data_IF_672397089926
#
_entry.id   IF_672397089926
#
_cell.length_a   1.000
_cell.length_b   1.000
_cell.length_c   1.000
_cell.angle_alpha   90.00
_cell.angle_beta   90.00
_cell.angle_gamma   90.00
#
_symmetry.space_group_name_H-M   'P 1'
#
loop_
_entity.id
_entity.type
_entity.pdbx_description
1 polymer ?
#
# COMPACT_ATOMS: atom_id res chain seq x y z
N UNK A 1 31.30 -23.43 -29.48
CA UNK A 1 32.38 -22.50 -28.95
C UNK A 1 32.66 -21.84 -30.31
N UNK A 2 32.29 -20.23 -30.56
CA UNK A 2 33.47 -19.19 -30.48
C UNK A 2 33.68 -18.43 -29.89
N UNK A 3 34.09 -17.90 -28.80
CA UNK A 3 34.41 -16.66 -28.28
C UNK A 3 34.66 -15.76 -28.74
N UNK A 4 33.31 -14.33 -28.93
CA UNK A 4 33.06 -12.96 -29.71
C UNK A 4 34.27 -12.52 -28.50
N UNK A 5 35.33 -11.97 -29.21
CA UNK A 5 36.44 -11.10 -28.62
C UNK A 5 36.22 -10.03 -28.75
N UNK A 6 36.02 -9.05 -27.70
CA UNK A 6 35.21 -7.25 -28.10
C UNK A 6 36.56 -7.01 -28.38
N UNK A 7 37.06 -6.83 -29.54
CA UNK A 7 37.89 -5.36 -30.35
C UNK A 7 37.52 -4.64 -29.65
N UNK A 8 38.53 -3.95 -28.69
CA UNK A 8 38.50 -2.74 -28.34
C UNK A 8 39.39 -1.47 -29.14
N UNK A 9 39.05 -1.20 -30.35
CA UNK A 9 39.46 -0.44 -31.11
C UNK A 9 39.98 1.03 -30.75
N UNK A 10 41.00 1.65 -30.50
CA UNK A 10 41.11 2.72 -30.35
C UNK A 10 40.72 4.27 -30.21
N UNK A 11 39.45 4.08 -30.16
CA UNK A 11 38.97 5.48 -30.68
C UNK A 11 39.07 6.58 -29.94
N UNK A 12 39.59 7.86 -30.54
CA UNK A 12 40.10 8.93 -30.36
C UNK A 12 38.96 9.39 -29.15
N UNK A 13 39.81 10.08 -28.09
CA UNK A 13 39.25 10.51 -27.11
C UNK A 13 38.12 11.68 -27.38
N UNK A 14 37.73 12.22 -28.60
CA UNK A 14 37.27 13.39 -29.15
C UNK A 14 36.25 13.01 -29.44
N UNK A 15 36.80 11.52 -29.95
CA UNK A 15 35.01 10.66 -30.93
C UNK A 15 34.44 10.08 -29.90
N UNK A 16 34.92 9.77 -28.56
CA UNK A 16 34.42 9.09 -26.99
C UNK A 16 33.63 10.25 -26.55
N UNK A 17 33.91 11.44 -26.29
CA UNK A 17 33.26 12.54 -26.20
C UNK A 17 32.00 13.27 -26.91
N UNK A 18 32.48 13.03 -27.99
CA UNK A 18 30.92 13.45 -29.06
C UNK A 18 30.01 12.64 -28.49
N UNK A 19 30.32 10.57 -28.85
CA UNK A 19 29.53 10.52 -28.44
C UNK A 19 28.57 10.20 -27.02
N UNK A 20 29.19 10.42 -26.17
CA UNK A 20 29.06 11.14 -24.89
C UNK A 20 28.25 11.84 -24.34
N UNK A 21 28.23 13.00 -25.18
CA UNK A 21 27.42 14.10 -25.62
C UNK A 21 25.83 13.83 -26.41
N UNK A 22 26.23 13.22 -27.02
CA UNK A 22 24.72 12.81 -28.07
C UNK A 22 24.42 11.81 -27.58
N UNK A 23 24.96 10.65 -26.29
CA UNK A 23 23.95 10.04 -25.36
C UNK A 23 23.40 10.53 -24.52
N UNK A 24 24.35 11.63 -23.74
CA UNK A 24 23.36 12.74 -22.90
C UNK A 24 22.32 13.36 -23.27
N UNK A 25 22.34 13.95 -24.91
CA UNK A 25 21.34 14.86 -25.35
C UNK A 25 19.82 13.57 -25.43
N UNK A 26 20.41 12.20 -26.16
CA UNK A 26 19.47 11.43 -26.10
C UNK A 26 18.79 10.77 -24.95
N UNK A 27 19.50 10.63 -24.00
CA UNK A 27 18.46 10.49 -22.41
C UNK A 27 17.98 11.75 -22.07
N UNK A 28 17.98 13.11 -22.36
CA UNK A 28 17.37 14.08 -21.74
C UNK A 28 15.86 13.98 -22.63
N UNK A 29 16.02 13.86 -23.70
CA UNK A 29 15.00 13.49 -24.92
C UNK A 29 14.21 12.61 -24.79
N UNK A 30 14.54 11.18 -24.18
CA UNK A 30 13.81 10.35 -23.86
C UNK A 30 13.08 10.17 -22.60
N UNK A 31 13.62 11.29 -21.62
CA UNK A 31 13.51 11.10 -20.34
C UNK A 31 12.15 12.19 -20.46
N UNK A 32 11.98 13.33 -21.44
CA UNK A 32 11.19 14.84 -21.40
C UNK A 32 9.83 13.49 -22.45
N UNK A 33 9.72 13.00 -22.99
CA UNK A 33 8.74 12.05 -23.69
C UNK A 33 8.26 11.45 -23.01
N UNK A 34 9.44 10.54 -22.09
CA UNK A 34 8.74 9.89 -21.34
C UNK A 34 7.57 10.35 -20.32
N UNK A 35 7.99 11.42 -19.86
CA UNK A 35 7.28 12.37 -18.65
C UNK A 35 6.27 12.90 -19.67
N UNK A 36 5.71 13.08 -20.63
CA UNK A 36 4.92 13.56 -21.44
C UNK A 36 3.60 12.40 -21.76
N UNK A 37 4.57 10.99 -22.24
CA UNK A 37 3.61 9.98 -22.30
C UNK A 37 3.05 9.39 -20.43
N UNK A 38 3.51 9.21 -19.09
CA UNK A 38 3.05 8.89 -18.30
C UNK A 38 2.21 10.46 -17.80
N UNK A 39 2.38 11.49 -17.91
CA UNK A 39 1.05 12.76 -17.68
C UNK A 39 -0.19 12.39 -18.72
N UNK A 40 -0.25 11.92 -19.79
CA UNK A 40 -1.20 11.34 -20.99
C UNK A 40 -1.82 10.54 -20.65
N UNK A 41 -1.14 9.51 -19.74
CA UNK A 41 -1.55 8.25 -19.87
C UNK A 41 -2.41 8.33 -17.96
N UNK A 42 -1.79 9.42 -17.41
CA UNK A 42 -2.14 9.49 -15.81
C UNK A 42 -3.83 10.17 -16.05
N UNK A 43 -3.42 11.74 -17.35
CA UNK A 43 -4.86 12.19 -17.71
C UNK A 43 -5.67 11.07 -17.82
N UNK A 44 -5.51 9.93 -18.65
CA UNK A 44 -6.12 9.46 -19.17
C UNK A 44 -7.04 8.71 -18.54
N UNK A 45 -6.33 7.59 -17.32
CA UNK A 45 -6.72 7.10 -16.15
C UNK A 45 -7.64 7.73 -15.40
N UNK A 46 -7.01 8.84 -15.17
CA UNK A 46 -8.33 9.89 -14.41
C UNK A 46 -9.56 9.97 -15.05
N UNK A 47 -9.55 10.26 -16.56
CA UNK A 47 -11.03 10.62 -17.26
C UNK A 47 -11.61 8.79 -17.29
N UNK A 48 -10.98 8.11 -17.80
CA UNK A 48 -11.32 6.67 -17.09
C UNK A 48 -12.39 6.35 -15.82
N UNK A 49 -11.61 7.20 -14.90
CA UNK A 49 -12.24 6.69 -13.64
C UNK A 49 -13.65 7.74 -13.35
N UNK A 50 -13.44 8.88 -14.08
CA UNK A 50 -14.25 9.68 -13.68
C UNK A 50 -15.59 8.84 -14.51
N UNK A 51 -15.30 8.51 -15.68
CA UNK A 51 -16.25 7.62 -16.69
C UNK A 51 -17.03 6.78 -16.08
N UNK A 52 -16.31 5.51 -14.99
CA UNK A 52 -16.67 4.40 -14.46
C UNK A 52 -17.69 5.11 -13.11
N UNK A 53 -17.83 6.37 -12.41
CA UNK A 53 -18.20 7.33 -11.45
C UNK A 53 -19.59 7.42 -12.26
N UNK A 54 -19.00 8.06 -13.06
CA UNK A 54 -20.52 8.28 -14.00
C UNK A 54 -21.37 7.24 -13.82
N UNK A 55 -21.03 6.32 -14.26
CA UNK A 55 -21.96 4.71 -14.47
C UNK A 55 -22.07 4.03 -13.69
N UNK A 56 -21.99 4.66 -12.25
CA UNK A 56 -22.64 4.71 -10.89
C UNK A 56 -23.57 5.78 -10.41
N UNK A 57 -24.52 5.42 -10.96
CA UNK A 57 -25.94 6.14 -10.22
C UNK A 57 -25.74 6.66 -9.23
N UNK A 58 -25.61 8.50 -8.83
CA UNK A 58 -25.49 9.04 -7.90
C UNK A 58 -26.49 10.01 -7.85
N UNK A 59 -27.70 8.98 -7.00
CA UNK A 59 -28.53 9.90 -6.32
C UNK A 59 -27.52 11.25 -5.65
N UNK A 60 -28.08 12.05 -5.79
CA UNK A 60 -27.69 13.15 -5.59
C UNK A 60 -28.12 13.22 -4.23
N UNK A 61 -27.65 13.22 -3.35
CA UNK A 61 -28.06 13.49 -1.68
C UNK A 61 -29.11 14.84 -1.46
N UNK A 62 -30.40 14.46 -1.20
CA UNK A 62 -31.17 15.88 -1.27
C UNK A 62 -30.93 16.50 0.08
N UNK A 63 -30.22 16.01 1.29
CA UNK A 63 -30.22 16.66 2.25
C UNK A 63 -29.10 17.57 2.44
N UNK A 64 -28.36 17.63 1.04
CA UNK A 64 -27.56 18.78 0.96
C UNK A 64 -28.05 20.53 0.38
N UNK A 65 -29.66 19.79 -0.18
CA UNK A 65 -30.21 21.77 -0.27
C UNK A 65 -30.63 21.72 1.19
N UNK A 66 -30.81 21.00 2.43
CA UNK A 66 -31.35 21.46 3.40
C UNK A 66 -30.52 22.40 4.16
N UNK A 67 -30.91 23.14 4.91
CA UNK A 67 -29.88 24.08 5.95
C UNK A 67 -29.17 23.10 7.20
N UNK A 68 -27.91 23.50 7.40
CA UNK A 68 -26.98 22.11 8.48
C UNK A 68 -27.75 22.02 9.50
N UNK A 69 -29.02 22.82 10.17
CA UNK A 69 -29.46 21.84 11.66
C UNK A 69 -30.31 20.99 11.34
N UNK A 70 -30.97 20.97 9.86
CA UNK A 70 -32.12 20.18 9.43
C UNK A 70 -31.42 18.44 9.37
N UNK A 71 -30.51 19.13 8.02
CA UNK A 71 -29.59 17.71 7.66
C UNK A 71 -28.93 16.88 9.02
N UNK A 72 -28.75 17.59 9.80
CA UNK A 72 -27.97 16.97 11.27
C UNK A 72 -28.79 15.99 12.04
N UNK A 73 -30.70 16.64 11.62
CA UNK A 73 -31.18 15.37 12.17
C UNK A 73 -32.07 14.05 11.49
N UNK A 74 -31.24 14.11 9.75
CA UNK A 74 -31.91 13.22 9.03
C UNK A 74 -30.84 12.49 8.71
N UNK A 75 -29.15 12.28 9.70
CA UNK A 75 -28.34 11.46 9.53
C UNK A 75 -28.71 9.74 10.46
N UNK A 76 -28.67 8.83 10.07
CA UNK A 76 -29.09 7.68 10.44
C UNK A 76 -28.13 7.14 11.68
N UNK A 77 -28.05 6.64 12.58
CA UNK A 77 -27.37 6.28 13.59
C UNK A 77 -26.33 5.43 12.99
N UNK A 78 -26.39 4.51 11.88
CA UNK A 78 -25.42 3.71 10.82
C UNK A 78 -24.63 5.30 10.39
N UNK A 79 -25.55 5.77 9.55
CA UNK A 79 -24.66 6.92 9.21
C UNK A 79 -22.99 7.97 9.97
N UNK A 80 -24.13 8.04 11.34
CA UNK A 80 -23.31 8.56 12.28
C UNK A 80 -21.68 7.66 12.89
N UNK A 81 -22.48 6.55 12.93
CA UNK A 81 -21.18 5.80 13.30
C UNK A 81 -20.50 5.59 12.48
N UNK A 82 -20.68 5.31 11.28
CA UNK A 82 -19.68 5.03 9.81
C UNK A 82 -18.57 6.84 9.92
N UNK A 83 -19.20 7.94 10.29
CA UNK A 83 -18.57 8.84 10.34
C UNK A 83 -17.86 9.07 11.51
N UNK A 84 -17.97 8.34 12.92
CA UNK A 84 -17.07 8.61 13.87
C UNK A 84 -16.25 7.40 13.86
N UNK A 85 -16.26 6.28 13.06
CA UNK A 85 -15.71 5.67 12.62
C UNK A 85 -14.36 5.68 11.50
N UNK A 86 -14.79 6.59 10.67
CA UNK A 86 -14.02 7.11 9.30
C UNK A 86 -13.10 8.59 10.19
N UNK A 87 -13.78 9.22 11.55
CA UNK A 87 -13.02 10.25 12.00
C UNK A 87 -11.97 9.36 13.08
N UNK A 88 -11.91 8.29 13.30
CA UNK A 88 -11.30 7.46 14.60
C UNK A 88 -10.07 6.74 13.42
N UNK A 89 -9.97 6.70 12.25
CA UNK A 89 -9.03 6.47 11.43
C UNK A 89 -8.28 7.66 11.09
N UNK A 90 -8.79 8.61 10.61
CA UNK A 90 -8.24 9.87 10.92
C UNK A 90 -7.17 10.85 11.94
N UNK A 91 -7.80 9.81 13.17
CA UNK A 91 -7.21 10.54 14.29
C UNK A 91 -5.88 9.38 14.64
N UNK A 92 -6.17 8.03 14.00
CA UNK A 92 -4.56 7.66 13.75
C UNK A 92 -3.51 8.12 13.19
N UNK A 93 -3.11 9.39 13.47
CA UNK A 93 -2.50 10.00 12.89
C UNK A 93 -0.49 9.77 13.75
N UNK A 94 0.21 8.18 13.37
CA UNK A 94 0.99 8.13 14.07
C UNK A 94 1.23 7.10 15.30
N UNK A 95 1.66 6.49 14.97
CA UNK A 95 2.31 5.45 16.38
C UNK A 95 2.79 6.14 17.37
N UNK A 96 1.63 6.97 18.33
CA UNK A 96 1.94 7.78 19.62
C UNK A 96 2.63 6.58 20.42
N UNK A 97 1.94 5.40 20.76
CA UNK A 97 1.44 4.56 22.08
C UNK A 97 1.62 2.98 21.36
N UNK A 98 2.33 1.97 22.59
CA UNK A 98 2.45 0.60 21.87
C UNK A 98 1.52 -0.21 22.28
N UNK A 99 1.07 0.33 23.36
CA UNK A 99 -0.09 -0.58 24.15
C UNK A 99 -1.32 -0.34 23.30
N UNK A 100 -1.43 0.70 23.01
CA UNK A 100 -2.91 1.16 21.67
C UNK A 100 -2.59 0.68 20.60
N UNK A 101 -1.32 -0.06 20.33
CA UNK A 101 -1.35 -0.32 18.87
C UNK A 101 -1.36 -2.63 19.25
N UNK A 102 -1.11 -2.64 19.91
CA UNK A 102 -1.29 -3.69 20.66
C UNK A 102 -2.60 -4.38 21.05
N UNK A 103 -3.48 -3.32 21.91
CA UNK A 103 -4.95 -3.59 21.49
C UNK A 103 -5.47 -3.67 20.33
N UNK A 104 -5.36 -2.84 19.43
CA UNK A 104 -5.63 -2.74 18.17
C UNK A 104 -5.73 -3.71 17.29
N UNK A 105 -4.03 -4.20 17.60
CA UNK A 105 -3.55 -5.52 16.61
C UNK A 105 -4.65 -6.45 17.73
N UNK A 106 -4.75 -6.69 18.59
CA UNK A 106 -5.17 -8.18 19.68
C UNK A 106 -6.89 -7.68 18.86
N UNK A 107 -7.70 -6.82 19.37
CA UNK A 107 -9.03 -6.69 18.66
C UNK A 107 -9.27 -7.31 17.08
N UNK A 108 -8.55 -6.81 16.56
CA UNK A 108 -8.24 -7.05 14.69
C UNK A 108 -7.99 -8.78 14.94
N UNK A 109 -7.18 -9.40 15.55
CA UNK A 109 -7.19 -11.07 15.94
C UNK A 109 -8.19 -11.61 16.50
N UNK A 110 -8.44 -11.04 16.85
CA UNK A 110 -9.80 -11.85 18.17
C UNK A 110 -11.32 -11.57 16.79
N UNK A 111 -11.53 -10.66 16.07
CA UNK A 111 -12.44 -10.17 14.78
C UNK A 111 -12.32 -11.55 13.71
N UNK A 112 -11.07 -11.87 13.68
CA UNK A 112 -11.21 -12.47 12.57
C UNK A 112 -10.97 -14.39 12.54
N UNK A 113 -10.70 -14.49 14.02
CA UNK A 113 -11.06 -16.00 14.55
C UNK A 113 -12.53 -16.65 14.75
N UNK A 114 -12.16 -17.52 13.61
CA UNK A 114 -13.67 -17.79 12.83
C UNK A 114 -13.85 -19.25 14.44
N UNK A 115 -15.01 -18.98 15.24
CA UNK A 115 -15.21 -20.34 15.89
C UNK A 115 -16.03 -21.30 15.12
N UNK A 116 -15.68 -22.49 15.00
CA UNK A 116 -16.86 -23.46 14.39
C UNK A 116 -17.42 -24.17 15.70
N UNK A 117 -18.82 -23.86 15.60
CA UNK A 117 -19.50 -23.85 16.58
C UNK A 117 -20.20 -25.69 16.92
N UNK A 118 -19.88 -26.61 15.65
CA UNK A 118 -20.26 -28.08 15.49
C UNK A 118 -18.98 -28.59 15.59
N UNK A 119 -17.95 -28.51 16.07
CA UNK A 119 -16.60 -29.28 15.91
C UNK A 119 -16.68 -29.06 17.76
N UNK A 120 -17.09 -27.69 18.59
CA UNK A 120 -17.09 -27.60 19.03
C UNK A 120 -18.18 -28.45 20.02
N UNK A 121 -19.16 -28.27 19.94
CA UNK A 121 -20.17 -29.41 20.65
C UNK A 121 -20.04 -30.68 20.11
N UNK A 122 -19.20 -31.22 18.80
CA UNK A 122 -18.81 -33.08 19.29
C UNK A 122 -17.80 -32.84 20.07
N UNK A 123 -16.73 -32.18 20.04
CA UNK A 123 -15.89 -32.25 21.14
C UNK A 123 -16.23 -32.66 22.73
N UNK A 124 -17.12 -31.90 22.94
CA UNK A 124 -17.67 -32.02 24.83
C UNK A 124 -19.07 -33.00 24.82
N UNK A 125 -19.32 -33.94 23.53
CA UNK A 125 -20.23 -34.92 23.35
C UNK A 125 -19.04 -36.18 23.27
N UNK A 126 -17.92 -36.03 22.78
CA UNK A 126 -16.99 -37.31 22.79
C UNK A 126 -16.16 -37.12 23.67
N UNK A 127 -16.66 -38.23 25.06
CA UNK A 127 -15.28 -38.37 25.86
C UNK A 127 -14.01 -38.39 25.43
N UNK A 128 -13.42 -37.81 26.31
CA UNK A 128 -11.61 -37.33 25.86
C UNK A 128 -10.67 -38.49 25.78
N UNK A 129 -10.61 -38.97 25.04
CA UNK A 129 -9.03 -39.31 24.19
C UNK A 129 -7.93 -38.36 24.23
N UNK A 130 -7.60 -37.90 25.19
CA UNK A 130 -6.66 -36.77 25.20
C UNK A 130 -5.47 -36.82 23.93
N UNK A 131 -5.20 -37.91 23.51
CA UNK A 131 -4.12 -37.89 22.01
C UNK A 131 -4.91 -37.58 20.85
N UNK A 132 -6.13 -37.93 20.92
CA UNK A 132 -6.65 -37.29 19.67
C UNK A 132 -6.92 -35.64 19.67
N UNK A 133 -7.29 -34.84 20.67
CA UNK A 133 -7.47 -34.26 20.65
C UNK A 133 -6.05 -33.22 20.80
N UNK A 134 -4.84 -33.46 21.18
CA UNK A 134 -3.06 -33.08 21.12
C UNK A 134 -3.20 -32.98 19.57
N UNK A 135 -3.55 -33.98 18.82
CA UNK A 135 -2.97 -33.92 17.54
C UNK A 135 -3.99 -33.01 16.56
N UNK A 136 -5.30 -32.83 16.79
CA UNK A 136 -6.29 -31.65 16.47
C UNK A 136 -5.57 -30.00 16.72
N UNK A 137 -5.53 -30.09 18.21
CA UNK A 137 -4.84 -28.73 18.40
C UNK A 137 -3.10 -28.55 18.08
N UNK A 138 -3.00 -29.10 17.77
CA UNK A 138 -1.20 -29.33 16.91
C UNK A 138 -1.54 -28.71 15.66
N UNK A 139 -2.66 -29.16 15.03
CA UNK A 139 -2.82 -29.01 13.57
C UNK A 139 -3.21 -27.37 13.50
N UNK A 140 -4.39 -26.78 14.20
CA UNK A 140 -4.80 -25.43 14.61
C UNK A 140 -4.01 -24.65 14.97
N UNK A 141 -3.28 -24.57 16.04
CA UNK A 141 -1.72 -23.96 16.60
C UNK A 141 -0.83 -24.20 15.29
N UNK A 142 -0.21 -24.86 14.37
CA UNK A 142 0.27 -24.79 13.49
C UNK A 142 -0.02 -23.79 12.46
N UNK A 143 -1.64 -24.36 12.39
CA UNK A 143 -1.71 -22.79 10.90
C UNK A 143 -1.86 -21.70 11.52
N UNK A 144 -2.18 -21.09 13.10
CA UNK A 144 -2.50 -19.76 13.54
C UNK A 144 -1.42 -19.29 13.61
N UNK A 145 0.06 -20.45 13.77
CA UNK A 145 1.73 -19.75 13.86
C UNK A 145 2.47 -19.80 12.16
N UNK A 146 1.36 -20.37 11.59
CA UNK A 146 1.81 -19.76 9.80
C UNK A 146 1.74 -18.86 9.84
N UNK A 147 -0.23 -18.22 9.86
CA UNK A 147 -0.60 -17.02 9.45
C UNK A 147 -0.03 -15.86 10.32
N UNK A 148 0.59 -16.10 11.44
CA UNK A 148 1.52 -14.97 12.32
C UNK A 148 2.35 -14.81 11.90
N UNK A 149 3.48 -15.39 10.69
CA UNK A 149 4.52 -14.83 10.66
C UNK A 149 4.53 -14.52 9.07
N UNK A 150 3.06 -13.86 8.72
CA UNK A 150 3.31 -13.50 7.06
C UNK A 150 2.56 -11.48 7.45
N UNK A 151 2.82 -11.18 8.77
CA UNK A 151 2.40 -10.10 9.66
C UNK A 151 3.16 -9.20 8.74
N UNK A 152 3.36 -8.19 7.99
CA UNK A 152 4.83 -7.33 7.46
C UNK A 152 4.28 -5.68 8.05
N UNK A 153 4.87 -5.81 8.85
CA UNK A 153 5.03 -4.71 9.70
C UNK A 153 5.26 -3.34 8.54
N UNK A 154 5.82 -3.32 7.75
CA UNK A 154 6.49 -2.43 6.95
C UNK A 154 6.67 -2.81 5.53
N UNK A 155 5.21 -2.11 4.47
CA UNK A 155 5.13 -2.31 3.61
C UNK A 155 6.12 -1.50 2.50
N UNK A 156 6.96 -2.20 1.58
CA UNK A 156 7.98 -2.00 0.60
C UNK A 156 6.83 -1.03 -0.38
N UNK A 157 7.08 0.20 -0.17
CA UNK A 157 6.56 0.92 -1.38
C UNK A 157 7.55 0.93 -2.42
N UNK A 158 6.80 0.57 -4.04
CA UNK A 158 7.61 0.27 -5.22
C UNK A 158 8.37 1.63 -5.71
N UNK A 159 9.32 0.93 -5.99
CA UNK A 159 10.44 2.52 -6.59
C UNK A 159 9.43 2.98 -7.65
N UNK A 160 9.40 4.67 -7.26
CA UNK A 160 8.52 5.30 -8.52
C UNK A 160 10.07 6.15 -9.33
N UNK A 161 9.58 5.75 -10.90
CA UNK A 161 10.62 6.50 -11.62
C UNK A 161 10.81 8.09 -11.29
N UNK A 162 10.09 8.69 -10.88
CA UNK A 162 9.80 10.08 -10.67
C UNK A 162 11.05 10.37 -9.61
N UNK A 163 11.51 9.21 -8.77
CA UNK A 163 12.96 9.81 -7.56
C UNK A 163 14.02 9.38 -8.24
N UNK A 164 14.38 9.03 -9.81
CA UNK A 164 15.84 8.83 -10.07
C UNK A 164 16.73 10.08 -10.45
N UNK A 165 16.26 11.61 -9.02
CA UNK A 165 17.17 12.08 -9.72
C UNK A 165 18.26 12.82 -8.73
N UNK A 166 18.58 12.35 -7.42
CA UNK A 166 19.20 13.18 -6.55
C UNK A 166 20.03 12.16 -5.32
N UNK A 167 20.47 11.00 -5.75
CA UNK A 167 20.75 9.92 -4.86
C UNK A 167 22.22 9.49 -5.68
N UNK A 168 23.10 9.15 -5.42
CA UNK A 168 24.61 8.66 -5.58
C UNK A 168 24.09 6.90 -5.13
N UNK A 169 23.72 6.62 -3.71
CA UNK A 169 23.58 5.45 -3.29
C UNK A 169 22.01 4.90 -2.80
N UNK A 170 21.92 3.81 -2.36
CA UNK A 170 20.69 4.03 -1.77
C UNK A 170 20.59 4.13 -0.49
N UNK A 171 21.95 4.26 -0.19
CA UNK A 171 21.79 4.94 1.65
C UNK A 171 21.22 6.44 1.93
N UNK A 172 22.04 7.23 0.34
CA UNK A 172 21.67 8.63 0.47
C UNK A 172 20.13 8.73 -0.25
N UNK A 173 19.56 7.84 -0.58
CA UNK A 173 18.33 7.71 -1.04
C UNK A 173 17.55 7.80 0.17
N UNK A 174 17.43 7.33 0.93
CA UNK A 174 16.95 6.76 2.12
C UNK A 174 17.22 7.94 2.90
N UNK A 175 18.12 8.74 2.93
CA UNK A 175 18.63 9.80 3.64
C UNK A 175 17.88 10.90 3.42
N UNK A 176 17.54 11.12 1.89
CA UNK A 176 16.92 12.01 1.06
C UNK A 176 15.27 11.80 1.18
N UNK A 177 14.89 10.74 1.40
CA UNK A 177 13.58 10.57 1.82
C UNK A 177 13.28 11.03 3.14
N UNK A 178 14.43 10.73 4.17
CA UNK A 178 14.41 11.22 5.74
C UNK A 178 13.91 12.84 5.97
N UNK A 179 14.36 13.60 4.73
CA UNK A 179 15.09 14.74 5.48
C UNK A 179 13.59 15.44 4.43
N UNK A 180 13.19 14.62 3.54
CA UNK A 180 11.84 15.62 2.40
C UNK A 180 10.29 14.85 3.50
N UNK A 181 10.23 13.89 4.16
CA UNK A 181 9.43 13.74 5.29
C UNK A 181 9.39 15.00 5.95
N UNK A 182 10.71 15.70 6.54
CA UNK A 182 10.43 16.45 7.52
C UNK A 182 10.63 17.91 7.42
N UNK A 183 11.17 18.50 6.12
CA UNK A 183 11.76 19.37 5.41
C UNK A 183 10.77 20.24 3.97
N UNK A 184 9.65 19.02 3.36
CA UNK A 184 9.49 19.36 2.68
C UNK A 184 7.54 19.60 2.75
N UNK A 185 7.41 19.93 4.10
CA UNK A 185 5.64 20.26 4.20
C UNK A 185 5.54 21.99 4.69
N UNK A 186 6.67 22.73 3.74
CA UNK A 186 5.83 24.27 3.93
C UNK A 186 5.24 24.22 2.99
#
# INVERSE_FOLDING_TARGET
MPESTHTTSSESLATLLGKFTQLKSKRLETIRLNKADVAQETRRQKLATLQSKSTHHYEPDSRKSLPQNERILEYTIEECEAWDEKQQRRLNTGIQDQDKLAEASYYKEINNIKVDKEAYLKSCQSDHNSDIVDKKVKEEVSAIVKGSKDRKFNKKRGRTDDEAGNYISEKNRQFNLKLNRQYDKQ
#
